data_IF_291641888115
#
_entry.id   IF_291641888115
#
_cell.length_a   1.000
_cell.length_b   1.000
_cell.length_c   1.000
_cell.angle_alpha   90.00
_cell.angle_beta   90.00
_cell.angle_gamma   90.00
#
_symmetry.space_group_name_H-M   'P 1'
#
loop_
_entity.id
_entity.type
_entity.pdbx_description
1 polymer ?
#
# COMPACT_ATOMS: atom_id res chain seq x y z
N UNK A 1 -4.66 -22.87 19.73
CA UNK A 1 -5.33 -21.88 19.85
C UNK A 1 -4.67 -20.59 18.91
N UNK A 2 -5.77 -19.56 18.58
CA UNK A 2 -5.35 -18.53 18.31
C UNK A 2 -6.05 -17.66 19.27
N UNK A 3 -4.97 -16.53 19.43
CA UNK A 3 -4.87 -15.70 20.76
C UNK A 3 -4.55 -13.89 20.12
N UNK A 4 -5.55 -13.35 20.69
CA UNK A 4 -5.96 -11.86 19.66
C UNK A 4 -5.08 -10.92 20.80
N UNK A 5 -4.05 -10.24 20.57
CA UNK A 5 -2.85 -9.84 21.06
C UNK A 5 -2.32 -8.26 21.03
N UNK A 6 -2.21 -7.14 21.73
CA UNK A 6 -2.08 -5.64 21.13
C UNK A 6 -0.33 -6.38 20.57
N UNK A 7 -0.05 -5.32 19.47
CA UNK A 7 1.15 -5.64 18.67
C UNK A 7 2.44 -5.30 19.38
N UNK A 8 2.38 -4.79 20.18
CA UNK A 8 3.69 -4.12 21.43
C UNK A 8 3.91 -5.23 22.23
N UNK A 9 2.95 -6.29 22.24
CA UNK A 9 3.31 -7.08 23.62
C UNK A 9 4.15 -8.75 22.61
N UNK A 10 3.28 -8.51 20.94
CA UNK A 10 3.85 -10.03 20.59
C UNK A 10 5.00 -10.71 20.63
N UNK A 11 6.38 -9.61 20.94
CA UNK A 11 7.64 -10.16 20.73
C UNK A 11 8.10 -10.74 22.20
N UNK A 12 7.54 -9.96 23.35
CA UNK A 12 7.50 -10.31 24.90
C UNK A 12 6.60 -11.87 24.79
N UNK A 13 5.32 -11.96 24.45
CA UNK A 13 4.53 -13.12 24.83
C UNK A 13 5.71 -14.39 23.53
N UNK A 14 5.81 -13.86 22.60
CA UNK A 14 7.31 -15.12 22.43
C UNK A 14 8.65 -15.69 22.72
N UNK A 15 8.77 -14.77 23.29
CA UNK A 15 10.24 -14.58 24.36
C UNK A 15 9.75 -15.35 25.34
N UNK A 16 8.18 -15.32 25.78
CA UNK A 16 7.96 -15.71 27.38
C UNK A 16 7.83 -16.95 27.07
N UNK A 17 6.92 -17.65 25.80
CA UNK A 17 6.54 -19.30 25.09
C UNK A 17 5.23 -18.72 25.21
N UNK A 18 4.26 -17.95 25.13
CA UNK A 18 2.97 -17.72 25.36
C UNK A 18 2.73 -17.45 24.09
N UNK A 19 3.05 -17.58 22.58
CA UNK A 19 2.85 -17.46 21.64
C UNK A 19 3.95 -18.98 20.73
N UNK A 20 3.67 -19.43 19.87
CA UNK A 20 4.17 -19.83 19.19
C UNK A 20 4.61 -19.46 17.97
N UNK A 21 3.64 -19.34 17.25
CA UNK A 21 3.77 -18.16 15.76
C UNK A 21 2.96 -16.91 15.72
N UNK A 22 3.28 -16.31 14.98
CA UNK A 22 2.84 -14.72 14.72
C UNK A 22 3.52 -14.54 13.58
N UNK A 23 1.97 -13.76 12.64
CA UNK A 23 2.13 -12.82 11.32
C UNK A 23 1.99 -11.96 11.62
N UNK A 24 1.94 -10.92 10.45
CA UNK A 24 1.40 -9.66 10.35
C UNK A 24 1.99 -8.10 11.18
N UNK A 25 2.71 -7.62 10.34
CA UNK A 25 2.93 -6.08 11.18
C UNK A 25 2.68 -5.93 12.44
N UNK A 26 3.60 -6.95 13.24
CA UNK A 26 3.44 -6.72 14.18
C UNK A 26 4.81 -6.45 15.22
N UNK A 27 5.34 -6.47 16.32
CA UNK A 27 6.44 -6.14 17.55
C UNK A 27 7.68 -6.38 16.75
N UNK A 28 7.84 -7.52 15.45
CA UNK A 28 9.11 -7.57 14.91
C UNK A 28 9.12 -6.63 13.75
N UNK A 29 10.32 -5.74 13.57
CA UNK A 29 10.57 -5.24 12.62
C UNK A 29 11.80 -6.00 12.16
N UNK A 30 12.50 -5.41 11.17
CA UNK A 30 14.00 -5.81 10.81
C UNK A 30 15.08 -5.00 11.79
N UNK A 31 14.84 -4.01 12.73
CA UNK A 31 15.56 -3.50 13.29
C UNK A 31 15.11 -4.49 14.67
N UNK A 32 14.39 -5.28 15.29
CA UNK A 32 14.44 -5.96 16.74
C UNK A 32 14.41 -7.30 15.94
N UNK A 33 14.50 -8.04 15.13
CA UNK A 33 14.47 -9.39 13.80
C UNK A 33 16.12 -10.13 14.87
N UNK A 34 16.73 -9.37 15.05
CA UNK A 34 17.90 -10.17 15.83
C UNK A 34 17.63 -10.31 17.64
N UNK A 35 16.75 -9.58 17.89
CA UNK A 35 16.31 -10.13 19.20
C UNK A 35 15.82 -11.51 19.10
N UNK A 36 14.62 -11.63 18.12
CA UNK A 36 13.63 -12.55 18.14
C UNK A 36 14.63 -13.84 17.66
N UNK A 37 15.45 -13.67 16.29
CA UNK A 37 17.01 -15.14 16.35
C UNK A 37 17.47 -15.75 17.35
N UNK A 38 17.83 -14.29 18.06
CA UNK A 38 18.53 -14.73 19.59
C UNK A 38 17.98 -15.56 20.65
N UNK A 39 16.57 -14.99 20.41
CA UNK A 39 15.94 -15.76 21.46
C UNK A 39 15.20 -17.10 21.00
N UNK A 40 15.86 -17.12 20.20
CA UNK A 40 15.89 -19.28 19.26
C UNK A 40 14.48 -18.92 18.36
N UNK A 41 14.05 -17.77 17.85
CA UNK A 41 12.73 -18.00 16.77
C UNK A 41 13.44 -17.93 15.59
N UNK A 42 12.49 -18.88 14.50
CA UNK A 42 12.51 -18.32 12.91
C UNK A 42 12.15 -17.20 12.81
N UNK A 43 12.82 -16.43 12.27
CA UNK A 43 12.05 -15.01 11.23
C UNK A 43 12.11 -15.54 9.86
N UNK A 44 11.05 -15.35 9.00
CA UNK A 44 11.36 -15.16 7.22
C UNK A 44 10.23 -14.30 7.24
N UNK A 45 10.56 -13.58 5.85
CA UNK A 45 9.78 -12.42 4.91
C UNK A 45 8.97 -13.49 4.24
N UNK A 46 7.50 -13.10 4.25
CA UNK A 46 6.71 -13.98 3.19
C UNK A 46 7.18 -14.09 1.66
N UNK A 47 6.88 -14.91 1.08
CA UNK A 47 7.39 -14.75 -0.22
C UNK A 47 6.97 -14.15 -0.91
N UNK A 48 5.52 -13.53 -1.28
CA UNK A 48 4.65 -12.91 -1.52
C UNK A 48 4.58 -11.19 -1.04
N UNK A 49 4.47 -10.34 -1.72
CA UNK A 49 3.09 -9.06 -0.77
C UNK A 49 2.59 -9.35 0.22
N UNK A 50 2.50 -8.36 1.01
CA UNK A 50 1.16 -8.44 2.37
C UNK A 50 0.12 -7.69 2.00
N UNK A 51 1.02 -6.42 1.72
CA UNK A 51 0.46 -5.22 1.50
C UNK A 51 0.77 -3.96 0.82
N UNK A 52 0.08 -3.57 0.28
CA UNK A 52 0.37 -2.28 -0.36
C UNK A 52 0.18 -1.05 -0.04
N UNK A 53 1.46 -0.12 -0.27
CA UNK A 53 0.98 1.31 -0.15
C UNK A 53 0.61 2.39 -0.97
N UNK A 54 -0.27 3.10 -1.03
CA UNK A 54 -0.27 4.32 -1.69
C UNK A 54 -0.98 5.65 -0.89
N UNK A 55 -0.93 6.55 -1.48
CA UNK A 55 -1.26 8.06 -1.23
C UNK A 55 -3.06 7.70 -2.10
N UNK A 56 -3.86 8.08 -1.44
CA UNK A 56 -5.09 8.30 -2.00
C UNK A 56 -4.81 9.75 -2.57
N UNK A 57 -6.05 10.47 -3.70
CA UNK A 57 -5.81 11.74 -3.91
C UNK A 57 -7.35 11.78 -4.03
N UNK A 58 -7.96 13.15 -3.94
CA UNK A 58 -9.41 13.80 -4.16
C UNK A 58 -9.02 14.09 -5.28
N UNK A 59 -10.03 13.65 -6.60
CA UNK A 59 -10.11 14.05 -7.67
C UNK A 59 -10.62 15.74 -8.19
N UNK A 60 -11.78 15.90 -7.25
CA UNK A 60 -12.40 16.51 -7.37
C UNK A 60 -11.92 18.22 -6.55
N UNK A 61 -11.09 18.14 -5.59
CA UNK A 61 -10.22 19.18 -5.16
C UNK A 61 -9.21 19.30 -5.74
N UNK A 62 -8.21 18.23 -5.96
CA UNK A 62 -7.05 18.33 -7.33
C UNK A 62 -7.33 17.59 -8.35
N UNK A 63 -7.89 18.59 -9.01
CA UNK A 63 -8.88 18.29 -10.42
C UNK A 63 -7.93 18.40 -11.39
N UNK A 64 -6.72 18.80 -11.40
CA UNK A 64 -5.37 18.93 -12.22
C UNK A 64 -4.74 17.47 -11.90
N UNK A 65 -4.64 16.60 -14.26
CA UNK A 65 -3.57 15.51 -13.88
C UNK A 65 -2.71 16.32 -13.54
N UNK A 66 -1.93 17.30 -14.10
CA UNK A 66 -0.03 17.59 -13.70
C UNK A 66 -0.22 18.08 -12.49
N UNK A 67 -1.06 18.14 -11.48
CA UNK A 67 -1.02 18.85 -10.29
C UNK A 67 -1.01 17.21 -9.56
N UNK A 68 -1.04 16.41 -9.88
CA UNK A 68 -1.40 14.97 -9.52
C UNK A 68 0.11 14.59 -10.16
N UNK A 69 0.09 14.67 -10.61
CA UNK A 69 1.55 14.22 -11.39
C UNK A 69 2.76 15.01 -10.52
N UNK A 70 2.49 16.13 -10.46
CA UNK A 70 3.56 17.18 -9.10
C UNK A 70 3.90 16.66 -8.19
N UNK A 71 2.48 15.76 -7.72
CA UNK A 71 2.82 15.23 -5.91
C UNK A 71 3.27 13.66 -6.43
N UNK A 72 3.41 13.20 -7.24
CA UNK A 72 4.00 11.80 -7.48
C UNK A 72 5.56 12.38 -7.50
N UNK A 73 5.78 13.28 -8.40
CA UNK A 73 7.02 13.77 -9.03
C UNK A 73 8.01 14.14 -7.70
N UNK A 74 7.32 14.97 -6.35
CA UNK A 74 7.74 15.29 -5.46
C UNK A 74 8.42 14.46 -4.68
N UNK A 75 7.54 13.10 -4.33
CA UNK A 75 7.74 12.16 -3.46
C UNK A 75 8.98 11.06 -4.14
N UNK A 76 9.99 11.10 -3.11
CA UNK A 76 11.34 10.05 -2.49
C UNK A 76 10.50 8.86 -2.17
N UNK A 77 10.09 8.20 -3.62
CA UNK A 77 9.24 6.92 -3.14
C UNK A 77 10.25 6.07 -2.41
N UNK A 78 11.53 5.80 -2.70
CA UNK A 78 12.66 4.97 -2.24
C UNK A 78 13.15 5.63 -0.83
N UNK A 79 13.00 6.62 -0.83
CA UNK A 79 13.35 7.08 0.92
C UNK A 79 12.42 7.03 1.73
N UNK A 80 11.37 7.24 1.36
CA UNK A 80 9.57 6.53 1.94
C UNK A 80 9.74 5.23 2.38
N UNK A 81 9.71 4.25 1.11
CA UNK A 81 9.87 3.04 1.65
C UNK A 81 10.63 2.32 2.17
N UNK A 82 12.17 3.28 2.26
CA UNK A 82 12.98 2.50 3.20
C UNK A 82 13.08 2.79 4.62
N UNK A 83 12.07 4.32 4.56
CA UNK A 83 11.83 4.83 6.09
C UNK A 83 11.16 3.90 6.93
N UNK A 84 10.31 3.37 6.00
CA UNK A 84 8.47 3.18 6.46
C UNK A 84 9.32 1.19 6.52
N UNK A 85 9.44 0.63 5.98
CA UNK A 85 9.53 -0.76 5.22
C UNK A 85 10.95 -1.52 5.82
N UNK A 86 11.72 -0.73 5.48
CA UNK A 86 13.27 -1.08 5.27
C UNK A 86 13.21 -2.22 4.02
N UNK A 87 14.25 -3.41 4.21
CA UNK A 87 14.13 -4.51 3.19
C UNK A 87 13.32 -5.07 2.73
N UNK A 88 12.24 -4.90 3.75
CA UNK A 88 10.91 -5.73 3.47
C UNK A 88 10.21 -5.02 2.26
N UNK A 89 10.27 -3.54 1.96
CA UNK A 89 9.53 -3.01 1.32
C UNK A 89 10.47 -2.87 -0.21
N UNK A 90 9.50 -3.16 -1.30
CA UNK A 90 10.01 -2.82 -2.76
C UNK A 90 8.40 -1.81 -3.58
N UNK A 91 9.26 -0.78 -4.01
CA UNK A 91 8.72 0.32 -4.83
C UNK A 91 8.18 0.20 -6.03
N UNK A 92 6.68 0.57 -6.24
CA UNK A 92 6.46 0.54 -7.60
C UNK A 92 5.40 1.47 -8.01
N UNK A 93 5.11 1.54 -9.43
CA UNK A 93 4.42 2.71 -10.04
C UNK A 93 2.84 1.77 -10.26
N UNK A 94 2.67 0.49 -9.78
CA UNK A 94 1.71 -0.03 -10.12
C UNK A 94 1.09 -0.44 -8.85
N UNK A 95 -0.52 -0.62 -8.97
CA UNK A 95 -1.19 -1.33 -8.36
C UNK A 95 -1.74 -2.62 -8.07
N UNK A 96 -0.42 -3.69 -9.03
CA UNK A 96 -1.12 -4.77 -9.34
C UNK A 96 0.24 -5.76 -8.99
N UNK A 97 0.32 -6.45 -8.14
CA UNK A 97 1.37 -7.47 -7.66
C UNK A 97 2.11 -8.21 -8.73
N UNK A 98 3.73 -7.67 -8.03
CA UNK A 98 4.59 -7.80 -8.69
C UNK A 98 5.01 -9.75 -9.24
N UNK A 99 5.70 -9.77 -10.15
CA UNK A 99 5.77 -11.28 -10.42
C UNK A 99 4.69 -12.22 -10.83
N UNK A 100 3.25 -11.49 -11.32
CA UNK A 100 2.55 -12.23 -11.93
C UNK A 100 2.13 -11.66 -13.46
N UNK A 101 1.36 -12.35 -14.09
CA UNK A 101 1.51 -12.64 -15.62
C UNK A 101 0.93 -11.07 -15.98
N UNK A 102 -0.02 -10.21 -15.05
CA UNK A 102 -0.53 -9.23 -15.06
C UNK A 102 0.48 -8.11 -14.92
N UNK A 103 1.71 -8.15 -14.25
CA UNK A 103 2.49 -7.00 -13.96
C UNK A 103 3.24 -6.46 -15.32
N UNK A 104 3.07 -5.20 -15.61
CA UNK A 104 3.47 -4.51 -16.86
C UNK A 104 5.33 -4.49 -16.33
N UNK A 105 5.63 -3.49 -16.97
CA UNK A 105 7.39 -2.82 -16.68
C UNK A 105 7.20 -1.85 -16.02
N UNK A 106 7.45 -1.85 -14.52
CA UNK A 106 7.74 0.01 -14.07
C UNK A 106 8.30 0.56 -14.04
N UNK A 107 9.08 1.62 -14.90
CA UNK A 107 9.65 2.70 -14.53
C UNK A 107 9.37 3.31 -12.82
N UNK A 108 10.69 2.88 -12.54
CA UNK A 108 10.50 3.16 -10.77
C UNK A 108 10.95 4.92 -10.93
N UNK A 109 11.94 5.58 -11.32
CA UNK A 109 12.01 6.72 -11.97
C UNK A 109 11.14 7.77 -11.61
N UNK A 110 10.36 7.52 -10.31
CA UNK A 110 9.57 8.94 -10.80
C UNK A 110 9.65 10.34 -9.71
N UNK A 111 10.83 10.06 -8.92
CA UNK A 111 10.70 11.14 -7.93
C UNK A 111 11.82 12.27 -9.06
N UNK A 112 11.42 13.20 -9.12
CA UNK A 112 11.93 14.69 -9.78
C UNK A 112 11.40 15.70 -9.67
N UNK A 113 12.02 16.63 -8.35
CA UNK A 113 11.40 17.58 -7.78
C UNK A 113 11.50 18.91 -8.74
N UNK A 114 12.56 18.90 -9.95
CA UNK A 114 12.50 19.96 -10.90
C UNK A 114 11.23 20.13 -11.40
N UNK A 115 11.01 18.96 -12.18
CA UNK A 115 9.63 18.59 -12.72
C UNK A 115 8.35 18.44 -12.32
N UNK A 116 8.32 18.58 -10.73
CA UNK A 116 7.59 18.75 -10.07
C UNK A 116 6.85 20.14 -9.86
N UNK A 117 8.09 21.30 -9.56
CA UNK A 117 7.80 22.60 -9.68
C UNK A 117 7.47 22.91 -11.69
N UNK A 118 7.65 22.34 -12.41
CA UNK A 118 7.36 22.89 -13.54
C UNK A 118 5.93 22.62 -13.63
N UNK A 119 5.52 21.10 -13.49
CA UNK A 119 4.29 20.63 -13.03
C UNK A 119 2.96 21.71 -12.15
N UNK A 120 3.54 22.35 -11.39
CA UNK A 120 2.79 22.83 -10.30
C UNK A 120 2.60 24.56 -11.25
N UNK A 121 3.45 24.99 -11.96
CA UNK A 121 3.37 26.06 -12.41
C UNK A 121 2.33 25.95 -14.01
N UNK A 122 2.47 24.79 -14.66
CA UNK A 122 1.43 24.36 -15.51
C UNK A 122 0.06 24.43 -15.22
N UNK A 123 -0.04 23.67 -13.98
CA UNK A 123 -1.28 22.95 -13.48
C UNK A 123 -1.93 24.56 -12.56
N UNK A 124 -1.16 25.39 -12.50
CA UNK A 124 -1.66 26.98 -12.10
C UNK A 124 -2.24 26.82 -10.99
N UNK A 125 -1.25 25.76 -10.01
CA UNK A 125 -0.97 25.99 -8.26
C UNK A 125 -0.62 27.10 -7.71
N UNK A 126 -1.42 27.51 -6.73
CA UNK A 126 -1.45 29.10 -6.27
C UNK A 126 -1.02 28.81 -4.78
N UNK A 127 -0.71 28.10 -4.17
CA UNK A 127 0.00 27.70 -2.95
C UNK A 127 -1.48 27.32 -1.79
N UNK A 128 -2.18 26.70 -2.35
CA UNK A 128 -3.48 26.09 -1.59
C UNK A 128 -3.00 24.88 -0.60
N UNK A 129 -3.54 24.87 0.09
CA UNK A 129 -3.12 24.09 1.40
C UNK A 129 -4.18 22.78 1.18
N UNK A 130 -3.94 21.25 1.33
CA UNK A 130 -4.12 20.77 1.18
C UNK A 130 -4.63 19.73 2.39
N UNK A 131 -5.43 18.93 3.06
CA UNK A 131 -5.57 18.03 4.05
C UNK A 131 -4.99 16.76 3.92
N UNK A 132 -3.77 16.28 4.90
CA UNK A 132 -3.46 14.93 4.66
C UNK A 132 -3.89 14.01 5.35
N UNK A 133 -4.89 13.25 5.46
CA UNK A 133 -5.38 12.45 6.66
C UNK A 133 -4.67 10.93 6.75
N UNK A 134 -4.23 10.49 7.54
CA UNK A 134 -3.46 9.25 7.89
C UNK A 134 -3.85 8.72 9.70
N UNK A 135 -3.56 7.55 9.39
CA UNK A 135 -4.25 6.81 11.08
C UNK A 135 -2.69 6.95 11.59
N UNK A 136 -2.61 7.02 13.11
CA UNK A 136 -1.86 6.89 14.47
C UNK A 136 -0.64 5.91 13.75
N UNK A 137 -0.92 4.90 13.13
CA UNK A 137 0.72 3.73 13.01
C UNK A 137 1.08 4.34 11.45
N UNK A 138 0.67 5.41 10.82
CA UNK A 138 1.42 5.89 9.51
C UNK A 138 1.21 8.00 9.81
N UNK A 139 1.46 8.21 10.42
CA UNK A 139 1.65 9.63 11.46
C UNK A 139 3.03 9.87 10.82
N UNK A 140 4.27 9.02 11.31
CA UNK A 140 5.56 9.34 10.77
C UNK A 140 5.63 9.38 8.90
N UNK A 141 5.00 8.35 8.29
CA UNK A 141 4.96 8.88 7.21
C UNK A 141 4.36 9.73 6.50
N UNK A 142 3.15 10.07 6.90
CA UNK A 142 2.59 11.50 6.58
C UNK A 142 3.26 12.43 6.75
N UNK A 143 4.37 12.86 7.83
CA UNK A 143 5.02 13.80 7.92
C UNK A 143 6.73 13.94 6.88
N UNK A 144 6.56 12.94 7.15
CA UNK A 144 8.12 12.61 5.22
C UNK A 144 7.13 12.65 4.27
N UNK A 145 6.28 12.63 3.68
CA UNK A 145 4.98 13.20 2.51
C UNK A 145 5.24 14.69 2.83
N UNK A 146 4.75 14.65 4.07
CA UNK A 146 4.52 16.60 3.92
C UNK A 146 6.23 17.27 3.35
N UNK A 147 7.20 17.03 4.02
CA UNK A 147 8.31 17.19 3.48
C UNK A 147 8.72 17.42 2.47
N UNK A 148 8.28 16.02 1.82
CA UNK A 148 8.77 15.78 -0.19
C UNK A 148 7.61 17.14 -0.81
N UNK A 149 6.09 17.39 0.10
CA UNK A 149 5.99 18.12 -0.92
C UNK A 149 6.02 19.32 -0.42
N UNK A 150 6.17 20.06 0.53
CA UNK A 150 6.88 21.11 0.81
C UNK A 150 8.27 21.57 0.17
N UNK A 151 8.84 20.74 -0.08
CA UNK A 151 10.28 21.01 -0.64
C UNK A 151 10.21 21.37 -2.64
N UNK A 152 8.73 21.20 -2.62
CA UNK A 152 8.68 21.56 -4.28
C UNK A 152 7.46 22.77 -3.85
N UNK A 153 7.01 23.45 -2.76
CA UNK A 153 5.70 24.28 -2.70
C UNK A 153 4.37 24.14 -2.51
N UNK A 154 4.24 22.42 -2.37
CA UNK A 154 2.92 22.09 -2.23
C UNK A 154 2.62 22.26 -0.62
N UNK A 155 2.02 22.65 -0.04
CA UNK A 155 1.25 22.90 1.59
C UNK A 155 0.51 21.94 2.08
N UNK A 156 0.63 20.75 3.23
CA UNK A 156 -0.10 19.74 3.71
C UNK A 156 -0.49 20.24 5.15
N UNK A 157 -1.66 19.99 5.40
CA UNK A 157 -2.18 20.06 6.57
C UNK A 157 -2.31 18.42 7.29
N UNK A 158 -1.41 17.38 8.43
CA UNK A 158 -1.81 16.82 8.61
C UNK A 158 -2.64 16.38 9.49
N UNK A 159 -3.94 15.34 9.28
CA UNK A 159 -4.99 15.08 10.15
C UNK A 159 -4.89 13.63 11.06
N UNK A 160 -4.90 13.07 11.96
CA UNK A 160 -4.58 12.13 12.44
C UNK A 160 -6.08 11.53 12.75
N UNK A 161 -6.61 10.46 12.43
CA UNK A 161 -7.43 9.58 12.64
C UNK A 161 -7.94 8.21 12.60
N UNK A 162 -8.81 8.00 13.27
CA UNK A 162 -8.76 6.14 13.01
C UNK A 162 -9.20 5.88 11.11
N UNK A 163 -9.61 4.26 11.10
CA UNK A 163 -9.31 4.37 9.33
C UNK A 163 -10.83 4.56 9.09
N UNK A 164 -11.74 4.15 9.71
CA UNK A 164 -12.90 4.41 9.23
C UNK A 164 -13.08 5.64 9.21
N UNK A 165 -13.08 6.50 9.86
CA UNK A 165 -13.31 8.10 9.61
C UNK A 165 -12.30 8.58 8.25
N UNK A 166 -11.34 8.20 8.26
CA UNK A 166 -9.99 8.54 7.11
C UNK A 166 -10.79 7.84 5.69
N UNK A 167 -11.47 6.82 5.48
CA UNK A 167 -12.44 6.05 4.36
C UNK A 167 -13.53 7.02 3.99
N UNK A 168 -14.12 7.34 5.15
CA UNK A 168 -15.45 7.97 4.99
C UNK A 168 -15.23 9.25 4.28
N UNK A 169 -14.39 9.64 5.07
CA UNK A 169 -13.61 11.37 4.69
C UNK A 169 -12.79 11.78 3.03
N UNK A 170 -12.67 10.69 2.92
CA UNK A 170 -12.05 10.53 1.21
C UNK A 170 -12.95 10.15 0.58
N UNK A 171 -14.26 9.66 0.97
CA UNK A 171 -15.66 9.36 -0.13
C UNK A 171 -16.32 10.61 0.12
N UNK A 172 -16.43 11.16 1.17
CA UNK A 172 -17.18 12.56 1.38
C UNK A 172 -16.52 13.39 0.64
N UNK A 173 -15.32 13.60 0.50
CA UNK A 173 -14.40 15.21 0.20
C UNK A 173 -13.87 15.43 1.40
N UNK A 174 -13.94 15.25 2.12
CA UNK A 174 -13.43 16.05 3.75
C UNK A 174 -12.55 16.23 3.61
N UNK A 175 -11.23 15.03 2.97
CA UNK A 175 -10.04 15.14 2.82
C UNK A 175 -9.46 15.13 1.27
N UNK A 176 -8.33 16.08 1.26
CA UNK A 176 -7.87 15.56 -0.07
C UNK A 176 -6.48 14.74 -0.41
N UNK A 177 -6.05 14.15 0.53
CA UNK A 177 -5.27 13.04 0.39
C UNK A 177 -5.20 12.13 1.30
N UNK A 178 -4.75 10.75 1.64
CA UNK A 178 -4.49 10.38 2.68
C UNK A 178 -3.72 9.14 2.21
N UNK A 179 -3.08 8.21 3.33
CA UNK A 179 -2.14 7.87 3.35
C UNK A 179 -3.13 6.11 3.94
N UNK A 180 -2.82 5.46 2.89
CA UNK A 180 -3.85 4.17 2.78
C UNK A 180 -2.37 2.99 2.70
N UNK A 181 -3.80 1.74 2.70
CA UNK A 181 -2.84 0.56 2.73
C UNK A 181 -3.76 -0.51 2.66
N UNK A 182 -3.54 -1.93 1.78
CA UNK A 182 -4.58 -2.58 1.63
C UNK A 182 -3.59 -3.96 1.55
N UNK A 183 -4.68 -5.05 1.46
CA UNK A 183 -4.09 -6.31 0.75
C UNK A 183 -3.61 -6.54 -0.49
N UNK A 184 -2.83 -6.84 -1.43
CA UNK A 184 -2.85 -6.43 -2.89
C UNK A 184 -3.51 -7.68 -3.37
N UNK A 185 -3.77 -7.53 -4.37
CA UNK A 185 -4.56 -8.21 -5.77
C UNK A 185 -3.35 -9.18 -6.93
N UNK A 186 -3.83 -9.97 -7.60
CA UNK A 186 -3.13 -9.99 -8.63
C UNK A 186 -3.48 -9.63 -9.98
N UNK A 187 -5.10 -9.02 -10.02
CA UNK A 187 -5.54 -8.76 -11.06
C UNK A 187 -6.38 -7.36 -9.81
N UNK A 188 -6.85 -6.12 -10.72
CA UNK A 188 -7.33 -5.09 -9.81
C UNK A 188 -8.63 -5.18 -10.74
N UNK A 189 -9.19 -6.62 -9.44
CA UNK A 189 -10.60 -7.11 -9.40
C UNK A 189 -11.68 -5.87 -8.37
N UNK A 190 -10.37 -5.87 -7.27
CA UNK A 190 -10.58 -4.82 -6.32
C UNK A 190 -11.32 -3.92 -6.62
N UNK A 191 -10.91 -3.03 -8.10
CA UNK A 191 -11.52 -1.82 -8.36
C UNK A 191 -12.83 -2.40 -8.85
N UNK A 192 -13.39 -3.46 -9.20
CA UNK A 192 -14.37 -3.64 -9.71
C UNK A 192 -15.73 -3.56 -8.93
N UNK A 193 -15.16 -3.76 -7.65
CA UNK A 193 -16.27 -3.55 -6.45
C UNK A 193 -16.54 -2.38 -5.30
N UNK A 194 -15.38 -1.03 -5.72
CA UNK A 194 -15.17 -0.17 -4.60
C UNK A 194 -14.50 1.40 -5.45
N UNK A 195 -13.61 1.38 -5.68
CA UNK A 195 -13.03 3.14 -5.47
C UNK A 195 -13.14 3.46 -6.78
N UNK A 196 -13.82 2.69 -8.26
CA UNK A 196 -14.35 3.07 -9.46
C UNK A 196 -15.56 2.97 -9.56
N UNK A 197 -16.15 2.64 -8.60
CA UNK A 197 -18.13 2.76 -8.98
C UNK A 197 -18.59 4.08 -8.52
N UNK A 198 -20.01 4.25 -9.17
CA UNK A 198 -20.35 5.36 -8.27
C UNK A 198 -21.52 4.98 -7.08
N UNK A 199 -21.58 3.86 -6.25
CA UNK A 199 -21.84 3.64 -4.81
C UNK A 199 -20.54 3.80 -3.99
N UNK A 200 -18.84 4.24 -4.47
CA UNK A 200 -17.66 3.99 -3.97
C UNK A 200 -16.93 4.87 -4.46
N UNK A 201 -16.59 5.23 -5.12
CA UNK A 201 -16.09 6.46 -5.87
C UNK A 201 -14.99 7.26 -5.02
N UNK A 202 -14.47 6.71 -4.26
CA UNK A 202 -13.35 7.00 -3.20
C UNK A 202 -12.71 8.26 -3.66
N UNK A 203 -11.71 7.83 -4.87
CA UNK A 203 -11.08 8.78 -5.30
C UNK A 203 -11.33 10.09 -5.52
N UNK A 204 -13.05 9.80 -5.74
CA UNK A 204 -13.51 10.88 -6.26
C UNK A 204 -13.63 11.90 -7.53
N UNK A 205 -13.51 10.84 -8.45
CA UNK A 205 -12.78 10.64 -9.96
C UNK A 205 -14.61 11.38 -10.36
N UNK A 206 -13.66 12.49 -11.44
CA UNK A 206 -15.54 12.98 -12.24
C UNK A 206 -16.18 12.25 -13.52
N UNK A 207 -15.12 11.54 -13.84
CA UNK A 207 -15.91 10.69 -15.09
C UNK A 207 -15.43 9.33 -14.86
N UNK A 208 -15.75 8.16 -14.41
CA UNK A 208 -15.71 6.82 -14.37
C UNK A 208 -15.61 5.94 -15.60
N UNK A 209 -16.50 6.68 -16.83
CA UNK A 209 -16.69 5.64 -17.92
C UNK A 209 -15.58 4.58 -17.76
N UNK A 210 -14.28 5.46 -18.42
CA UNK A 210 -13.61 4.67 -19.17
C UNK A 210 -13.09 3.56 -18.01
N UNK A 211 -12.98 4.06 -16.74
CA UNK A 211 -12.48 2.89 -15.80
C UNK A 211 -13.63 1.71 -15.61
N UNK A 212 -14.90 1.93 -15.46
CA UNK A 212 -16.07 1.34 -15.31
C UNK A 212 -15.76 -0.06 -16.84
N UNK A 213 -15.30 0.52 -17.74
CA UNK A 213 -15.75 -0.22 -19.33
C UNK A 213 -14.56 -1.12 -19.09
N UNK A 214 -13.25 -0.43 -19.06
CA UNK A 214 -11.66 -1.20 -19.00
C UNK A 214 -11.96 -2.50 -17.94
N UNK A 215 -12.29 -2.40 -16.69
CA UNK A 215 -12.62 -3.05 -15.34
C UNK A 215 -13.98 -4.08 -15.80
N UNK A 216 -14.63 -3.75 -16.32
CA UNK A 216 -15.44 -4.50 -16.77
C UNK A 216 -15.29 -5.79 -17.93
N UNK A 217 -14.56 -4.85 -18.75
CA UNK A 217 -13.95 -5.74 -19.89
C UNK A 217 -13.01 -7.26 -19.59
N UNK A 218 -11.78 -6.66 -18.60
CA UNK A 218 -10.91 -7.33 -17.82
C UNK A 218 -11.87 -8.53 -16.89
N UNK A 219 -13.11 -8.03 -16.37
CA UNK A 219 -13.51 -9.53 -15.66
C UNK A 219 -14.54 -10.34 -16.48
N UNK A 220 -14.77 -9.52 -18.06
CA UNK A 220 -15.42 -10.68 -18.65
C UNK A 220 -14.45 -11.56 -19.93
N UNK A 221 -13.12 -10.80 -19.79
CA UNK A 221 -12.37 -11.75 -21.08
C UNK A 221 -12.31 -12.83 -20.17
N UNK A 222 -11.70 -14.38 -20.82
CA UNK A 222 -11.13 -15.41 -20.48
C UNK A 222 -10.23 -15.83 -21.23
N UNK A 223 -9.61 -15.07 -22.07
CA UNK A 223 -8.20 -15.45 -23.02
C UNK A 223 -6.87 -14.70 -22.18
N UNK A 224 -6.40 -15.22 -21.22
CA UNK A 224 -5.05 -15.08 -20.41
C UNK A 224 -4.32 -13.90 -21.41
N UNK A 225 -3.95 -13.88 -22.80
CA UNK A 225 -3.52 -12.59 -23.49
C UNK A 225 -4.12 -11.23 -23.53
N UNK A 226 -5.35 -11.73 -24.00
CA UNK A 226 -5.99 -10.56 -24.14
C UNK A 226 -6.79 -9.74 -23.04
N UNK A 227 -6.41 -10.41 -21.66
CA UNK A 227 -6.58 -9.89 -20.66
C UNK A 227 -5.37 -9.49 -20.12
N UNK A 228 -4.26 -9.69 -20.13
CA UNK A 228 -3.05 -9.04 -20.28
C UNK A 228 -3.31 -7.65 -20.75
N UNK A 229 -3.61 -7.59 -22.01
CA UNK A 229 -3.78 -5.99 -22.65
C UNK A 229 -4.47 -5.50 -22.22
N UNK A 230 -5.69 -6.33 -21.46
CA UNK A 230 -6.59 -4.86 -21.34
C UNK A 230 -5.96 -4.60 -19.94
N UNK A 231 -5.55 -5.25 -19.11
CA UNK A 231 -4.81 -4.46 -18.03
C UNK A 231 -3.82 -3.52 -17.95
N UNK A 232 -2.40 -3.87 -18.95
CA UNK A 232 -1.87 -3.20 -19.47
C UNK A 232 -2.39 -1.42 -19.70
N UNK A 233 -3.21 -1.94 -20.73
CA UNK A 233 -4.11 -0.03 -20.61
C UNK A 233 -4.87 0.53 -19.69
N UNK A 234 -5.37 -0.80 -18.63
CA UNK A 234 -6.01 0.27 -17.49
C UNK A 234 -4.93 0.99 -16.62
N UNK A 235 -3.82 0.10 -16.50
CA UNK A 235 -2.75 0.67 -15.70
C UNK A 235 -1.99 1.94 -16.46
N UNK A 236 -1.98 2.17 -17.84
CA UNK A 236 -1.47 3.25 -18.93
C UNK A 236 -2.68 4.49 -18.41
N UNK A 237 -4.04 3.59 -18.29
CA UNK A 237 -5.06 5.22 -17.91
C UNK A 237 -5.18 5.85 -16.92
N UNK A 238 -4.53 4.44 -15.62
CA UNK A 238 -3.99 4.86 -14.18
C UNK A 238 -2.90 5.44 -14.22
N UNK A 239 -1.97 5.42 -14.90
CA UNK A 239 -0.68 6.32 -14.88
C UNK A 239 -0.88 7.45 -15.59
N UNK A 240 -1.67 7.71 -16.78
CA UNK A 240 -1.91 9.44 -17.29
C UNK A 240 -3.24 10.15 -15.85
N UNK A 241 -4.20 9.52 -15.62
CA UNK A 241 -4.91 10.11 -14.54
C UNK A 241 -4.33 10.43 -13.33
N UNK A 242 -3.80 9.65 -12.67
CA UNK A 242 -2.85 9.22 -11.37
C UNK A 242 -3.85 9.98 -10.15
N UNK A 243 -5.10 9.06 -10.37
CA UNK A 243 -6.28 8.93 -9.26
C UNK A 243 -5.93 8.64 -7.77
N UNK A 244 -4.97 7.66 -8.12
CA UNK A 244 -4.41 7.47 -6.43
C UNK A 244 -2.42 7.64 -7.34
N UNK A 245 -1.50 7.48 -6.66
CA UNK A 245 -0.18 7.23 -6.49
C UNK A 245 0.05 6.06 -5.64
N UNK A 246 0.34 4.37 -6.47
CA UNK A 246 1.18 3.81 -5.81
C UNK A 246 2.37 4.44 -5.08
N UNK A 247 2.76 3.54 -4.07
CA UNK A 247 3.97 3.88 -3.11
C UNK A 247 5.18 2.49 -3.42
N UNK A 248 4.41 1.26 -2.38
CA UNK A 248 5.51 0.29 -2.36
C UNK A 248 5.11 -1.07 -2.19
N UNK A 249 5.22 -2.17 -2.19
CA UNK A 249 4.78 -3.57 -1.59
C UNK A 249 5.67 -3.57 -0.07
N UNK A 250 4.67 -4.35 0.44
CA UNK A 250 5.70 -4.59 1.89
C UNK A 250 5.25 -5.88 2.27
N UNK A 251 6.62 -6.83 1.97
CA UNK A 251 6.41 -8.24 2.58
C UNK A 251 6.42 -8.06 4.57
N UNK A 252 5.55 -8.98 4.97
CA UNK A 252 4.94 -9.51 6.50
C UNK A 252 6.21 -10.22 6.70
N UNK A 253 6.73 -10.02 7.97
CA UNK A 253 7.40 -10.86 8.38
C UNK A 253 6.97 -12.20 9.44
N UNK A 254 7.23 -13.49 9.94
CA UNK A 254 6.68 -14.70 10.12
C UNK A 254 8.22 -14.87 11.15
N UNK A 255 7.01 -14.93 12.30
CA UNK A 255 8.29 -15.58 13.80
C UNK A 255 7.60 -16.81 13.87
N UNK A 256 8.29 -17.65 14.04
CA UNK A 256 7.86 -18.94 14.82
C UNK A 256 8.91 -19.90 15.65
N UNK A 257 8.34 -20.69 16.73
CA UNK A 257 8.90 -21.39 17.17
C UNK A 257 9.21 -22.50 16.78
N UNK A 258 11.09 -22.93 16.74
CA UNK A 258 11.63 -23.90 15.79
C UNK A 258 10.89 -25.02 16.74
N UNK A 259 9.96 -25.39 17.43
CA UNK A 259 9.25 -26.61 17.81
C UNK A 259 7.80 -26.52 16.91
N UNK A 260 7.13 -25.47 16.02
CA UNK A 260 6.07 -25.65 15.38
C UNK A 260 6.76 -25.91 13.95
N UNK A 261 6.08 -26.90 12.95
CA UNK A 261 6.84 -27.02 11.73
C UNK A 261 5.75 -27.37 10.70
N UNK A 262 5.60 -26.94 9.71
CA UNK A 262 4.50 -27.42 8.13
C UNK A 262 4.06 -25.79 8.25
N UNK A 263 5.02 -24.77 8.89
CA UNK A 263 4.17 -23.20 8.57
C UNK A 263 4.64 -23.58 6.90
N UNK A 264 3.37 -23.01 5.83
CA UNK A 264 3.16 -22.85 4.56
C UNK A 264 3.52 -21.00 5.07
N UNK A 265 4.42 -20.45 4.33
CA UNK A 265 4.58 -18.40 4.45
C UNK A 265 4.13 -18.35 3.02
N UNK A 266 2.43 -18.58 2.63
CA UNK A 266 1.65 -18.20 1.08
C UNK A 266 1.83 -17.00 0.95
N UNK A 267 1.66 -16.75 -0.45
CA UNK A 267 1.17 -15.50 -0.77
C UNK A 267 0.29 -14.87 -0.34
N UNK A 268 0.97 -13.81 -0.32
CA UNK A 268 -0.67 -12.58 -0.35
C UNK A 268 -1.83 -12.46 0.67
N UNK A 269 -2.04 -13.74 1.85
CA UNK A 269 -2.95 -14.23 2.45
C UNK A 269 -2.78 -14.11 4.00
N UNK A 270 -3.17 -13.06 4.90
CA UNK A 270 -3.86 -12.16 5.50
C UNK A 270 -3.73 -14.12 6.84
N UNK A 271 -3.80 -15.01 5.99
CA UNK A 271 -4.71 -16.16 6.44
C UNK A 271 -3.57 -16.89 6.70
N UNK A 272 -3.59 -18.58 7.55
CA UNK A 272 -3.00 -19.34 7.92
C UNK A 272 -3.64 -20.14 7.32
N UNK A 273 -3.76 -20.16 5.57
CA UNK A 273 -4.59 -21.07 5.13
C UNK A 273 -3.85 -22.72 5.21
N UNK A 274 -2.65 -22.81 5.73
CA UNK A 274 -2.34 -24.91 5.65
C UNK A 274 -2.44 -24.57 7.40
N UNK A 275 -3.15 -24.16 8.19
CA UNK A 275 -2.71 -23.96 9.70
C UNK A 275 -3.09 -26.06 10.87
N UNK A 276 -3.92 -26.50 9.57
CA UNK A 276 -4.10 -28.16 9.36
C UNK A 276 -3.09 -28.40 9.43
N UNK A 277 -1.84 -28.29 8.85
CA UNK A 277 -0.59 -29.01 8.17
C UNK A 277 0.59 -28.67 9.56
N UNK A 278 0.18 -27.83 10.99
CA UNK A 278 1.37 -27.66 11.46
C UNK A 278 1.14 -28.81 12.58
N UNK A 279 2.34 -28.44 13.11
CA UNK A 279 2.62 -29.50 14.02
C UNK A 279 3.35 -28.96 15.31
N UNK A 280 3.29 -29.17 16.32
CA UNK A 280 4.11 -28.90 17.84
C UNK A 280 5.08 -29.93 18.03
N UNK A 281 6.08 -30.00 17.89
CA UNK A 281 7.03 -31.04 18.47
C UNK A 281 7.17 -30.62 19.96
N UNK A 282 7.41 -31.50 21.21
CA UNK A 282 7.18 -31.29 22.50
C UNK A 282 8.82 -30.71 22.35
N UNK A 283 8.98 -29.89 23.18
CA UNK A 283 10.18 -28.66 23.48
C UNK A 283 10.82 -29.97 24.78
#
# INVERSE_FOLDING_TARGET
TITVMDKANLLTALIAGDLDYYTFGGSVSEENRPVAEKAGFTVQAGEVPSTFYELMINNESIASADLRHAIEKALDKQLLCQQNSGTLGTVTNSSILPDTPYSGPSDLTTYDPDQAKQLLDKAGYQGETYTLACTSARASLAALIQQNLAAVGIQVEIETVDSATMFAGMNDGTYDLAVASHTPTTLPLWFTGSPFTPDHNIFRVADLSHYTTLLDAIGKETHETARIDLVDEFEAYLDQEKPFIPLWFTHALHVQSKTVTGIDYPAASCCNENVWQWEKTAS
#
